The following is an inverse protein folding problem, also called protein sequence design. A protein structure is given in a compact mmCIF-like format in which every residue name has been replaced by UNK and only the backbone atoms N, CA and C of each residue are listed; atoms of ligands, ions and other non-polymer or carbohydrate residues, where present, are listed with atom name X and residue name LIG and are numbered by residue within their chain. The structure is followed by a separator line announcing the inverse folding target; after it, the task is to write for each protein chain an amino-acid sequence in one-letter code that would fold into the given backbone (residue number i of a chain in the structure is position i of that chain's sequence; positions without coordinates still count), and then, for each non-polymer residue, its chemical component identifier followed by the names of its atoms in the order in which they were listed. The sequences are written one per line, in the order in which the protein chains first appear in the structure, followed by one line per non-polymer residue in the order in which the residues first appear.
data_IF_093982768075
#
_entry.id   IF_093982768075
#
_cell.length_a   1.000
_cell.length_b   1.000
_cell.length_c   1.000
_cell.angle_alpha   90.00
_cell.angle_beta   90.00
_cell.angle_gamma   90.00
#
_symmetry.space_group_name_H-M   'P 1'
#
loop_
_entity.id
_entity.type
_entity.pdbx_description
1 polymer ?
#
# COMPACT_ATOMS: atom_id res chain seq x y z
N UNK A 1 -9.54 2.58 -16.83
CA UNK A 1 -9.97 3.44 -14.92
C UNK A 1 -9.36 5.24 -15.35
N UNK A 2 -10.16 5.96 -15.97
CA UNK A 2 -9.89 7.87 -15.94
C UNK A 2 -8.85 7.89 -14.62
N UNK A 3 -8.26 9.51 -14.64
CA UNK A 3 -8.14 9.75 -13.36
C UNK A 3 -9.06 10.28 -12.34
N UNK A 4 -10.27 10.78 -13.03
CA UNK A 4 -11.29 11.27 -12.26
C UNK A 4 -12.13 10.10 -10.99
N UNK A 5 -12.19 8.84 -11.96
CA UNK A 5 -12.35 6.97 -11.70
C UNK A 5 -11.63 7.13 -10.29
N UNK A 6 -10.58 6.81 -9.97
CA UNK A 6 -9.06 6.43 -9.97
C UNK A 6 -9.43 7.68 -8.43
N UNK A 7 -9.40 8.93 -8.51
CA UNK A 7 -9.57 9.79 -7.46
C UNK A 7 -10.68 9.75 -6.45
N UNK A 8 -12.34 9.43 -7.14
CA UNK A 8 -13.68 9.08 -7.03
C UNK A 8 -13.26 7.76 -5.94
N UNK A 9 -12.26 6.49 -6.31
CA UNK A 9 -12.42 5.44 -5.90
C UNK A 9 -10.91 5.80 -4.21
N UNK A 10 -9.94 6.77 -4.39
CA UNK A 10 -9.42 7.22 -3.10
C UNK A 10 -9.94 7.31 -2.00
N UNK A 11 -10.99 8.84 -2.67
CA UNK A 11 -11.87 9.39 -1.47
C UNK A 11 -12.54 8.35 -1.06
N UNK A 12 -13.18 7.28 -1.85
CA UNK A 12 -14.70 6.34 -0.64
C UNK A 12 -13.61 5.52 0.30
N UNK A 13 -12.40 5.34 -0.50
CA UNK A 13 -11.41 4.19 0.27
C UNK A 13 -11.19 5.10 1.47
N UNK A 14 -10.64 6.46 1.76
CA UNK A 14 -10.36 7.91 2.74
C UNK A 14 -11.64 7.51 3.38
N UNK A 15 -13.28 8.16 3.36
CA UNK A 15 -14.01 8.01 3.89
C UNK A 15 -14.46 6.59 4.67
N UNK A 16 -13.95 5.20 4.20
CA UNK A 16 -14.02 4.13 5.42
C UNK A 16 -13.19 4.24 6.41
N UNK A 17 -11.83 4.58 5.86
CA UNK A 17 -10.47 4.68 6.66
C UNK A 17 -11.21 5.49 7.99
N UNK A 18 -11.42 6.55 7.33
CA UNK A 18 -11.66 7.54 8.51
C UNK A 18 -12.71 6.84 9.43
N UNK A 19 -13.54 6.71 8.77
CA UNK A 19 -15.00 6.13 9.70
C UNK A 19 -14.49 4.37 11.04
N UNK A 20 -13.77 3.91 10.15
CA UNK A 20 -12.63 2.84 11.12
C UNK A 20 -11.64 3.17 11.61
N UNK A 21 -10.99 4.31 11.55
CA UNK A 21 -9.98 4.90 12.02
C UNK A 21 -10.38 5.38 13.81
N UNK A 22 -11.33 6.19 13.54
CA UNK A 22 -12.06 7.00 14.54
C UNK A 22 -13.06 6.18 15.30
N UNK A 23 -13.45 4.97 15.26
CA UNK A 23 -13.75 3.77 16.03
C UNK A 23 -12.64 3.03 16.56
N UNK A 24 -11.63 3.47 16.48
CA UNK A 24 -10.22 2.77 17.43
C UNK A 24 -9.55 1.78 16.83
N UNK A 25 -10.21 1.26 15.43
CA UNK A 25 -9.71 -0.01 14.19
C UNK A 25 -8.35 1.14 13.50
N UNK A 26 -7.10 0.33 13.61
CA UNK A 26 -6.18 0.25 12.78
C UNK A 26 -6.78 -0.26 11.19
N UNK A 27 -6.35 0.76 10.53
CA UNK A 27 -6.38 0.76 8.93
C UNK A 27 -5.03 0.33 7.99
N UNK A 28 -5.33 -0.48 7.36
CA UNK A 28 -4.46 -0.60 6.22
C UNK A 28 -5.00 -0.88 4.78
N UNK A 29 -4.69 0.27 4.30
CA UNK A 29 -5.21 0.50 2.81
C UNK A 29 -4.09 0.12 1.60
N UNK A 30 -3.63 -0.35 0.82
CA UNK A 30 -2.81 -1.09 -0.60
C UNK A 30 -3.50 -0.34 -1.67
N UNK A 31 -3.30 0.58 -1.97
CA UNK A 31 -3.73 1.00 -3.33
C UNK A 31 -2.66 1.88 -4.30
N UNK A 32 -2.52 1.95 -5.64
CA UNK A 32 -1.82 2.58 -6.20
C UNK A 32 -1.44 4.18 -5.65
N UNK A 33 -2.60 4.79 -5.60
CA UNK A 33 -3.03 6.36 -5.49
C UNK A 33 -2.47 6.91 -5.95
N UNK A 34 -1.78 7.30 -7.43
CA UNK A 34 -1.00 8.00 -8.02
C UNK A 34 -0.69 9.90 -7.72
N UNK A 35 -2.32 10.26 -7.54
CA UNK A 35 -2.05 11.79 -7.54
C UNK A 35 -1.75 12.34 -6.46
N UNK A 36 -1.24 13.08 -5.80
CA UNK A 36 -0.24 13.62 -4.73
C UNK A 36 -1.30 14.34 -4.27
N UNK A 37 -2.40 15.22 -4.85
CA UNK A 37 -3.61 15.54 -4.35
C UNK A 37 -4.98 15.00 -3.88
N UNK A 38 -4.81 13.67 -4.37
CA UNK A 38 -5.73 12.97 -3.76
C UNK A 38 -5.18 12.70 -2.23
N UNK A 39 -3.95 11.96 -2.48
CA UNK A 39 -3.54 11.34 -1.22
C UNK A 39 -3.57 12.44 0.14
N UNK A 40 -2.89 13.84 -0.27
CA UNK A 40 -2.97 14.85 0.63
C UNK A 40 -4.05 15.42 0.77
N UNK A 41 -5.25 15.11 0.35
CA UNK A 41 -6.72 15.27 0.73
C UNK A 41 -7.52 13.82 1.61
N UNK A 42 -6.81 12.76 1.19
CA UNK A 42 -6.97 11.65 2.36
C UNK A 42 -6.30 11.99 3.62
N UNK A 43 -5.30 12.19 3.69
CA UNK A 43 -4.29 12.63 4.60
C UNK A 43 -4.93 13.80 5.43
N UNK A 44 -5.31 14.61 5.27
CA UNK A 44 -6.35 15.84 5.83
C UNK A 44 -7.48 15.29 6.13
N UNK A 45 -8.55 14.30 5.64
CA UNK A 45 -9.69 14.05 5.87
C UNK A 45 -9.58 13.12 7.57
N UNK A 46 -8.56 12.00 7.01
CA UNK A 46 -8.20 11.10 7.88
C UNK A 46 -7.83 11.73 8.85
N UNK A 47 -7.01 12.70 9.30
CA UNK A 47 -6.34 13.19 10.23
C UNK A 47 -4.80 12.07 10.46
N UNK A 48 -5.03 11.27 11.51
CA UNK A 48 -4.06 9.93 11.93
C UNK A 48 -3.67 9.29 10.89
N UNK A 49 -2.84 9.43 9.68
CA UNK A 49 -2.33 8.68 8.84
C UNK A 49 -0.90 8.65 8.34
N UNK A 50 -0.45 7.11 8.20
CA UNK A 50 0.91 7.08 7.79
C UNK A 50 1.24 6.68 6.21
N UNK A 51 1.70 7.34 5.63
CA UNK A 51 1.77 7.75 4.51
C UNK A 51 2.89 6.46 4.19
N UNK A 52 3.28 5.03 3.08
CA UNK A 52 4.09 4.29 2.93
C UNK A 52 4.07 4.53 1.50
N UNK A 53 5.48 5.10 0.82
CA UNK A 53 5.97 4.45 0.13
C UNK A 53 6.56 3.62 -0.55
N UNK A 54 5.92 2.85 -1.04
CA UNK A 54 6.46 1.39 -1.99
C UNK A 54 6.97 1.69 -3.01
N UNK A 55 8.24 2.20 -3.44
CA UNK A 55 9.27 2.41 -4.35
C UNK A 55 10.17 1.24 -5.02
N UNK A 56 9.80 1.02 -6.09
CA UNK A 56 10.28 0.02 -7.00
C UNK A 56 10.41 0.77 -8.38
N UNK A 57 11.71 0.37 -9.33
CA UNK A 57 12.08 0.82 -10.08
C UNK A 57 11.01 0.39 -11.01
N UNK A 58 10.51 0.90 -12.61
CA UNK A 58 9.50 0.46 -12.96
C UNK A 58 10.23 -1.28 -14.03
N UNK A 59 11.64 -0.92 -14.27
CA UNK A 59 11.97 -2.16 -14.99
C UNK A 59 11.62 -3.41 -14.07
N UNK A 60 12.41 -3.33 -12.54
CA UNK A 60 11.71 -4.30 -11.71
C UNK A 60 10.27 -4.75 -11.54
N UNK A 61 9.31 -3.54 -11.70
CA UNK A 61 8.18 -3.99 -11.37
C UNK A 61 7.39 -5.26 -13.07
N UNK A 62 7.82 -4.31 -14.01
CA UNK A 62 7.77 -5.23 -15.35
C UNK A 62 8.03 -6.64 -15.52
N UNK A 63 9.79 -7.15 -14.78
CA UNK A 63 10.51 -8.08 -14.81
C UNK A 63 9.25 -8.79 -13.48
N UNK A 64 8.68 -8.49 -12.34
CA UNK A 64 7.89 -9.69 -11.60
C UNK A 64 6.27 -9.32 -11.62
N UNK A 65 5.90 -8.96 -12.78
CA UNK A 65 4.81 -8.67 -13.84
C UNK A 65 4.32 -10.16 -14.49
N UNK A 66 3.71 -11.18 -13.67
CA UNK A 66 3.14 -11.90 -13.74
C UNK A 66 1.59 -11.85 -14.40
N UNK A 67 1.07 -10.69 -13.99
CA UNK A 67 -0.51 -10.59 -14.57
C UNK A 67 -0.21 -10.10 -16.41
N UNK A 68 0.92 -9.80 -16.80
CA UNK A 68 1.39 -9.08 -17.73
C UNK A 68 0.98 -8.08 -18.00
N UNK A 69 -0.22 -6.99 -17.49
CA UNK A 69 -0.17 -6.12 -17.39
C UNK A 69 0.24 -4.60 -17.52
N UNK A 70 2.14 -4.55 -16.89
CA UNK A 70 2.90 -3.81 -17.81
C UNK A 70 3.16 -3.77 -18.76
N UNK A 71 3.38 -5.32 -19.23
CA UNK A 71 3.25 -5.10 -21.05
C UNK A 71 2.94 -4.83 -21.61
N UNK A 72 0.85 -4.84 -21.09
CA UNK A 72 0.47 -4.38 -21.81
C UNK A 72 0.30 -2.89 -22.31
N UNK A 73 0.23 -2.59 -21.01
CA UNK A 73 0.12 -0.79 -20.61
C UNK A 73 1.80 -0.38 -21.65
N UNK A 74 2.88 -0.95 -21.76
CA UNK A 74 3.98 -0.21 -22.15
C UNK A 74 4.01 -0.39 -24.14
N UNK A 75 2.95 -1.43 -24.10
CA UNK A 75 2.32 -1.93 -25.11
C UNK A 75 1.46 -1.02 -26.33
N UNK A 76 0.56 0.02 -24.80
CA UNK A 76 -0.26 1.05 -25.12
C UNK A 76 -1.64 0.12 -25.53
N UNK A 77 -1.31 -0.82 -25.33
CA UNK A 77 -3.26 -1.88 -24.77
C UNK A 77 -4.01 -1.88 -23.83
N UNK A 78 -2.94 -1.00 -23.19
CA UNK A 78 -3.63 -0.39 -21.87
C UNK A 78 -3.67 1.00 -21.28
N UNK A 79 -4.37 1.58 -21.67
CA UNK A 79 -4.60 3.37 -21.01
C UNK A 79 -4.64 3.62 -19.55
N UNK A 80 -3.91 4.63 -19.40
CA UNK A 80 -4.25 5.00 -17.44
C UNK A 80 -3.66 3.90 -16.92
N UNK A 81 -2.41 3.66 -17.19
CA UNK A 81 -2.18 2.79 -16.30
C UNK A 81 -1.09 3.46 -15.24
N UNK A 82 -1.31 3.68 -14.33
CA UNK A 82 -0.21 4.18 -13.50
C UNK A 82 1.10 4.22 -13.42
N UNK A 83 2.26 4.79 -13.40
CA UNK A 83 3.62 3.96 -13.47
C UNK A 83 4.25 3.67 -14.22
N UNK A 84 3.22 2.95 -15.67
CA UNK A 84 3.57 2.84 -16.85
C UNK A 84 3.23 3.88 -18.25
N UNK A 85 1.95 3.74 -18.37
CA UNK A 85 0.91 4.94 -19.52
C UNK A 85 1.21 6.49 -18.70
N UNK A 86 0.80 6.51 -17.75
CA UNK A 86 0.08 7.73 -16.73
C UNK A 86 1.51 7.87 -15.51
N UNK A 87 1.78 9.06 -15.26
CA UNK A 87 3.05 9.45 -14.33
C UNK A 87 2.57 8.90 -13.00
N UNK A 88 3.14 8.42 -12.46
CA UNK A 88 2.89 8.36 -10.91
C UNK A 88 3.91 9.37 -9.96
N UNK A 89 2.62 10.14 -9.52
CA UNK A 89 3.30 11.17 -8.33
C UNK A 89 3.87 10.57 -7.12
N UNK A 90 5.75 10.93 -7.01
CA UNK A 90 6.10 10.15 -5.89
C UNK A 90 6.02 11.15 -4.94
N UNK A 91 5.52 10.81 -3.34
CA UNK A 91 4.86 11.41 -2.21
C UNK A 91 6.24 12.87 -2.28
N UNK A 92 6.33 13.47 -1.68
CA UNK A 92 7.36 14.42 -1.02
C UNK A 92 7.44 14.29 0.39
N UNK A 93 6.74 13.93 1.18
CA UNK A 93 7.32 13.89 2.73
C UNK A 93 5.97 12.19 3.49
N UNK A 94 6.59 11.40 2.75
CA UNK A 94 6.06 10.00 3.07
C UNK A 94 6.98 10.02 4.64
N UNK A 95 5.91 9.09 5.54
CA UNK A 95 6.08 8.55 6.54
C UNK A 95 7.35 8.01 6.71
N UNK A 96 7.04 6.99 5.77
CA UNK A 96 8.12 5.46 5.49
C UNK A 96 8.13 5.57 4.13
N UNK A 97 9.57 5.41 3.78
CA UNK A 97 10.18 5.10 2.01
C UNK A 97 10.58 3.24 2.28
N UNK A 98 9.99 2.58 1.46
CA UNK A 98 10.58 1.46 1.69
C UNK A 98 10.88 0.88 -0.07
N UNK A 99 12.15 0.48 -0.14
CA UNK A 99 12.79 0.07 -1.50
C UNK A 99 13.08 -1.34 -1.88
N UNK A 100 11.64 -1.70 -2.58
CA UNK A 100 11.78 -3.19 -2.72
C UNK A 100 12.13 -4.05 -3.52
N UNK A 101 13.16 -3.32 -4.62
CA UNK A 101 13.92 -3.80 -5.12
C UNK A 101 15.64 -4.20 -4.22
N UNK A 102 15.39 -3.15 -3.34
CA UNK A 102 17.01 -3.49 -2.24
C UNK A 102 16.87 -4.24 -1.19
N UNK A 103 15.31 -4.27 -0.66
CA UNK A 103 14.86 -5.02 0.80
C UNK A 103 13.49 -6.38 0.48
N UNK A 104 14.04 -7.11 1.32
CA UNK A 104 12.97 -8.34 1.32
C UNK A 104 11.81 -7.38 1.96
N UNK A 105 10.35 -8.16 1.94
CA UNK A 105 9.08 -8.01 2.69
C UNK A 105 9.57 -7.41 3.81
N UNK A 106 10.09 -8.58 4.58
CA UNK A 106 10.28 -8.51 6.17
C UNK A 106 10.84 -7.85 6.71
N UNK A 107 12.01 -6.70 6.08
CA UNK A 107 12.94 -5.73 6.53
C UNK A 107 12.10 -4.40 6.24
N UNK A 108 11.37 -4.98 4.76
CA UNK A 108 10.24 -3.11 4.62
C UNK A 108 9.26 -3.14 5.97
N UNK A 109 8.70 -4.63 6.00
CA UNK A 109 7.74 -4.90 7.58
C UNK A 109 8.17 -3.99 8.41
N UNK A 110 9.34 -5.03 9.00
CA UNK A 110 9.80 -4.48 9.97
C UNK A 110 10.02 -2.87 10.17
N UNK A 111 10.76 -2.13 8.61
CA UNK A 111 10.81 -0.69 9.25
C UNK A 111 9.20 0.03 8.97
N UNK A 112 8.43 -0.52 8.25
CA UNK A 112 6.99 0.25 8.74
C UNK A 112 6.51 -0.16 9.82
N UNK A 113 6.68 -1.04 10.53
CA UNK A 113 6.39 -1.21 12.38
C UNK A 113 7.47 -0.57 13.46
N UNK A 114 8.41 0.07 12.87
CA UNK A 114 9.36 0.89 13.73
C UNK A 114 9.03 2.08 13.95
N UNK A 115 8.50 2.54 12.73
CA UNK A 115 8.06 3.87 12.01
C UNK A 115 6.44 4.22 12.97
N UNK A 116 6.10 3.07 12.70
CA UNK A 116 4.38 3.01 13.70
C UNK A 116 4.61 3.67 15.31
N UNK A 117 5.77 2.96 15.73
CA UNK A 117 6.29 3.11 17.23
C UNK A 117 6.96 4.08 17.37
N UNK A 118 7.72 4.64 16.34
CA UNK A 118 8.31 6.33 16.54
C UNK A 118 6.94 6.89 16.51
N UNK A 119 6.36 7.24 16.30
CA UNK A 119 4.71 7.57 15.71
C UNK A 119 4.07 7.64 16.63
N UNK A 120 3.92 6.98 18.01
CA UNK A 120 3.54 6.24 19.09
C UNK A 120 1.96 5.36 18.48
N UNK A 121 1.94 5.21 17.31
CA UNK A 121 0.23 4.10 16.93
C UNK A 121 0.41 2.79 17.53
N UNK A 122 1.66 2.03 17.82
CA UNK A 122 1.86 1.25 18.52
C UNK A 122 2.61 1.01 19.61
N UNK A 123 2.39 0.14 20.52
CA UNK A 123 3.66 -0.09 21.71
C UNK A 123 4.45 -1.10 21.48
N UNK A 124 5.94 -0.64 21.94
CA UNK A 124 6.76 -1.69 21.59
C UNK A 124 6.19 -3.31 22.53
N UNK A 125 5.33 -3.08 23.82
CA UNK A 125 5.07 -4.17 24.43
C UNK A 125 4.05 -5.16 23.76
N UNK A 126 3.75 -4.80 22.46
CA UNK A 126 3.03 -6.11 21.93
C UNK A 126 3.50 -6.58 20.92
N UNK A 127 4.63 -6.87 20.91
CA UNK A 127 5.30 -7.50 19.98
C UNK A 127 5.80 -9.17 20.05
N UNK A 128 5.35 -9.43 21.18
CA UNK A 128 6.00 -11.20 21.73
C UNK A 128 4.50 -11.65 21.93
N UNK A 129 4.03 -12.24 20.57
CA UNK A 129 2.96 -13.34 21.57
C UNK A 129 2.45 -13.55 19.51
N UNK A 130 2.63 -14.75 19.00
CA UNK A 130 1.95 -15.20 17.87
C UNK A 130 0.70 -14.81 18.11
N UNK A 131 0.05 -13.98 17.48
CA UNK A 131 -1.52 -13.69 17.39
C UNK A 131 -2.40 -14.30 16.56
N UNK A 132 -1.94 -15.70 15.96
CA UNK A 132 -2.25 -16.72 15.30
C UNK A 132 -1.94 -17.78 15.84
N UNK A 133 -2.36 -18.86 16.22
CA UNK A 133 -2.15 -20.23 16.10
C UNK A 133 -1.37 -20.85 14.68
N UNK A 134 -0.88 -21.88 14.45
CA UNK A 134 -0.32 -22.00 13.37
C UNK A 134 -1.38 -22.84 12.05
N UNK A 135 -2.31 -23.19 13.11
CA UNK A 135 -3.74 -23.70 11.87
C UNK A 135 -4.32 -21.97 11.26
N UNK A 136 -4.68 -21.02 12.06
CA UNK A 136 -4.87 -19.99 11.82
C UNK A 136 -4.31 -19.12 10.35
N UNK A 137 -2.15 -19.46 10.65
CA UNK A 137 -1.79 -18.62 9.80
C UNK A 137 -1.33 -19.85 8.33
N UNK A 138 -1.43 -21.03 8.21
CA UNK A 138 -1.90 -21.95 7.27
C UNK A 138 -3.32 -21.26 6.60
N UNK A 139 -4.01 -21.20 6.98
CA UNK A 139 -5.46 -20.61 6.30
C UNK A 139 -5.67 -19.48 5.95
N UNK A 140 -4.63 -18.41 6.60
CA UNK A 140 -4.12 -17.11 5.88
C UNK A 140 -3.43 -17.13 4.70
N UNK A 141 -2.23 -17.84 4.67
CA UNK A 141 -1.52 -18.45 3.56
C UNK A 141 -2.24 -18.86 2.36
N UNK A 142 -3.43 -19.67 2.47
CA UNK A 142 -3.88 -20.61 1.66
C UNK A 142 -4.93 -19.84 1.06
N UNK A 143 -5.89 -18.52 1.68
CA UNK A 143 -6.47 -17.46 1.08
C UNK A 143 -5.91 -16.79 0.47
N UNK A 144 -4.19 -16.62 0.67
CA UNK A 144 -3.43 -15.63 0.05
C UNK A 144 -3.04 -15.79 -1.44
N UNK A 145 -2.95 -17.32 -1.39
CA UNK A 145 -2.14 -17.64 -2.80
C UNK A 145 -3.62 -18.18 -3.18
N UNK A 146 -4.99 -18.01 -2.44
CA UNK A 146 -5.67 -18.29 -3.86
C UNK A 146 -6.21 -16.94 -4.64
N UNK A 147 -6.08 -15.74 -3.98
CA UNK A 147 -5.80 -14.37 -4.10
C UNK A 147 -4.77 -14.20 -5.04
N UNK A 148 -3.72 -14.88 -5.14
CA UNK A 148 -2.20 -14.44 -6.21
C UNK A 148 -1.58 -13.76 -5.24
N UNK A 149 -1.62 -13.37 -4.44
CA UNK A 149 -0.94 -12.65 -3.30
C UNK A 149 0.78 -13.48 -2.53
N UNK A 150 0.43 -14.71 -2.62
CA UNK A 150 1.66 -15.56 -2.43
C UNK A 150 1.86 -17.04 -3.49
#
# INVERSE_FOLDING_TARGET
FSKQDSDISIQRVAFMCKLLARNGVAVFSAAISPSREAREKARKEIGSFVEVYVKCPLAVCVERDITGLYQKALKGDIQDFAGASDPFEEPLNAEVVVETDKETAEESANKIFQKLIELGYVSQTGAAGHVYSPEEEDKIKERLSRLGYI
#
